data_IF_858003324160
#
_entry.id   IF_858003324160
#
_cell.length_a   1.000
_cell.length_b   1.000
_cell.length_c   1.000
_cell.angle_alpha   90.00
_cell.angle_beta   90.00
_cell.angle_gamma   90.00
#
_symmetry.space_group_name_H-M   'P 1'
#
loop_
_entity.id
_entity.type
_entity.pdbx_description
1 polymer ?
#
# COMPACT_ATOMS: atom_id res chain seq x y z
N UNK A 1 7.55 -21.13 1.43
CA UNK A 1 7.19 -20.93 0.56
C UNK A 1 6.28 -19.88 0.53
N UNK A 2 5.18 -19.84 1.23
CA UNK A 2 3.99 -19.26 1.17
C UNK A 2 4.00 -17.89 1.98
N UNK A 3 5.25 -17.43 3.00
CA UNK A 3 5.58 -16.17 3.14
C UNK A 3 5.84 -14.85 2.13
N UNK A 4 7.01 -15.42 1.35
CA UNK A 4 6.95 -14.98 0.42
C UNK A 4 6.44 -14.17 -0.67
N UNK A 5 5.44 -15.12 -1.00
CA UNK A 5 4.51 -15.00 -1.76
C UNK A 5 3.49 -13.70 -1.70
N UNK A 6 3.11 -14.14 -0.10
CA UNK A 6 2.39 -12.98 0.75
C UNK A 6 2.51 -11.81 0.60
N UNK A 7 3.83 -11.89 0.39
CA UNK A 7 4.94 -9.93 1.04
C UNK A 7 4.98 -9.58 -0.69
N UNK A 8 4.62 -10.66 -1.28
CA UNK A 8 5.09 -9.66 -2.75
C UNK A 8 3.52 -9.77 -3.37
N UNK A 9 2.51 -10.27 -2.90
CA UNK A 9 1.02 -10.27 -3.33
C UNK A 9 0.62 -8.35 -2.73
N UNK A 10 0.97 -8.60 -1.06
CA UNK A 10 1.11 -7.31 -0.34
C UNK A 10 1.60 -5.71 -1.10
N UNK A 11 2.75 -6.56 -1.46
CA UNK A 11 3.26 -5.26 -2.32
C UNK A 11 2.70 -4.72 -3.59
N UNK A 12 2.13 -5.75 -3.95
CA UNK A 12 1.50 -5.04 -5.64
C UNK A 12 0.05 -4.72 -5.16
N UNK A 13 -0.60 -5.39 -4.17
CA UNK A 13 -1.65 -5.05 -3.50
C UNK A 13 -2.01 -3.03 -3.50
N UNK A 14 -0.63 -3.03 -2.72
CA UNK A 14 -0.74 -1.37 -2.20
C UNK A 14 0.24 -0.32 -3.10
N UNK A 15 0.54 -1.46 -4.15
CA UNK A 15 0.94 -0.56 -5.88
C UNK A 15 -0.49 0.29 -5.91
N UNK A 16 -1.34 -0.43 -6.37
CA UNK A 16 -2.82 -0.31 -6.60
C UNK A 16 -3.65 0.51 -5.75
N UNK A 17 -3.36 -0.08 -4.70
CA UNK A 17 -4.36 1.19 -3.53
C UNK A 17 -3.65 2.46 -3.74
N UNK A 18 -2.23 3.08 -4.12
CA UNK A 18 -1.42 4.28 -4.01
C UNK A 18 -2.04 4.64 -5.20
N UNK A 19 -2.20 4.12 -6.10
CA UNK A 19 -2.53 4.61 -7.58
C UNK A 19 -3.95 4.98 -7.83
N UNK A 20 -4.87 4.08 -6.98
CA UNK A 20 -6.07 4.16 -6.65
C UNK A 20 -6.52 5.51 -5.97
N UNK A 21 -5.60 5.70 -4.74
CA UNK A 21 -6.13 6.55 -4.28
C UNK A 21 -5.47 8.13 -4.81
N UNK A 22 -4.60 7.93 -5.08
CA UNK A 22 -3.46 9.12 -5.67
C UNK A 22 -3.71 9.66 -6.87
N UNK A 23 -3.58 8.55 -7.69
CA UNK A 23 -3.19 8.68 -8.95
C UNK A 23 -4.06 9.72 -9.74
N UNK A 24 -4.86 9.91 -9.63
CA UNK A 24 -6.05 10.79 -10.20
C UNK A 24 -5.69 12.15 -9.78
N UNK A 25 -5.09 12.55 -8.71
CA UNK A 25 -4.57 13.45 -8.34
C UNK A 25 -3.83 14.15 -9.35
N UNK A 26 -2.78 13.57 -9.77
CA UNK A 26 -1.62 13.67 -10.40
C UNK A 26 -2.02 13.72 -12.11
N UNK A 27 -3.09 13.30 -12.48
CA UNK A 27 -3.80 13.27 -13.77
C UNK A 27 -4.56 14.63 -13.64
N UNK A 28 -5.04 14.97 -13.01
CA UNK A 28 -5.49 16.49 -13.03
C UNK A 28 -4.42 17.27 -12.35
N UNK A 29 -3.44 17.02 -11.63
CA UNK A 29 -2.25 18.53 -12.14
C UNK A 29 -1.66 17.95 -13.67
N UNK A 30 -1.79 16.83 -13.92
CA UNK A 30 -1.22 17.07 -15.49
C UNK A 30 -1.73 17.19 -16.42
N UNK A 31 -3.11 18.05 -16.07
CA UNK A 31 -4.20 18.22 -17.35
C UNK A 31 -5.00 17.73 -18.27
N UNK A 32 -4.82 16.38 -17.41
CA UNK A 32 -5.05 14.87 -18.65
C UNK A 32 -7.14 14.56 -17.64
N UNK A 33 -6.81 15.32 -16.63
CA UNK A 33 -8.23 14.88 -15.69
C UNK A 33 -8.51 16.30 -15.80
N UNK A 34 -8.25 17.25 -15.99
CA UNK A 34 -8.92 18.48 -15.15
C UNK A 34 -10.39 18.63 -15.53
N UNK A 35 -11.29 18.14 -16.11
CA UNK A 35 -12.25 18.00 -16.59
C UNK A 35 -13.39 17.18 -16.07
N UNK A 36 -12.70 15.99 -15.59
CA UNK A 36 -13.64 14.98 -15.28
C UNK A 36 -14.47 14.99 -13.89
N UNK A 37 -15.54 14.58 -14.13
CA UNK A 37 -17.05 14.78 -13.28
C UNK A 37 -16.22 13.64 -12.09
N UNK A 38 -16.83 13.79 -11.01
CA UNK A 38 -16.16 13.05 -9.76
C UNK A 38 -16.72 11.61 -9.61
N UNK A 39 -17.57 11.63 -10.10
CA UNK A 39 -18.48 10.31 -10.53
C UNK A 39 -17.40 9.08 -11.49
N UNK A 40 -16.82 10.62 -12.46
CA UNK A 40 -15.72 9.19 -13.42
C UNK A 40 -14.34 9.17 -12.78
N UNK A 41 -14.38 9.86 -11.67
CA UNK A 41 -12.83 10.12 -10.94
C UNK A 41 -12.57 8.51 -9.71
N UNK A 42 -14.15 8.54 -9.46
CA UNK A 42 -14.73 7.17 -8.53
C UNK A 42 -14.50 5.94 -9.25
N UNK A 43 -15.28 6.11 -10.28
CA UNK A 43 -15.63 4.58 -10.96
C UNK A 43 -14.10 4.19 -11.31
N UNK A 44 -13.47 4.97 -12.33
CA UNK A 44 -11.99 4.75 -12.36
C UNK A 44 -11.19 4.48 -11.09
N UNK A 45 -11.23 5.21 -9.80
CA UNK A 45 -10.49 4.27 -9.01
C UNK A 45 -10.92 2.99 -8.31
N UNK A 46 -12.55 2.86 -8.40
CA UNK A 46 -13.01 1.70 -8.03
C UNK A 46 -12.38 0.47 -9.16
N UNK A 47 -12.35 0.88 -10.41
CA UNK A 47 -12.24 -0.37 -10.84
C UNK A 47 -10.25 -0.70 -11.13
N UNK A 48 -9.40 0.25 -10.31
CA UNK A 48 -7.97 0.11 -10.04
C UNK A 48 -8.31 -0.62 -8.67
N UNK A 49 -8.59 -0.63 -8.10
CA UNK A 49 -9.26 -1.49 -6.23
C UNK A 49 -9.78 -2.73 -6.61
N UNK A 50 -10.26 -3.19 -7.75
CA UNK A 50 -10.83 -4.04 -8.17
C UNK A 50 -9.54 -5.05 -8.11
N UNK A 51 -8.59 -4.82 -9.04
CA UNK A 51 -7.04 -5.37 -9.15
C UNK A 51 -6.41 -5.33 -7.73
N UNK A 52 -6.54 -4.35 -7.04
CA UNK A 52 -6.10 -4.55 -5.62
C UNK A 52 -6.49 -5.44 -4.79
N UNK A 53 -7.72 -5.74 -4.84
CA UNK A 53 -8.24 -6.83 -3.70
C UNK A 53 -8.18 -8.50 -4.95
N UNK A 54 -8.13 -8.36 -5.86
CA UNK A 54 -7.45 -9.61 -6.76
C UNK A 54 -5.75 -9.89 -6.07
N UNK A 55 -5.22 -8.77 -5.61
CA UNK A 55 -3.85 -9.37 -5.06
C UNK A 55 -4.08 -9.61 -3.44
N UNK A 56 -4.73 -8.73 -2.81
CA UNK A 56 -4.90 -9.02 -1.29
C UNK A 56 -5.75 -9.79 -0.78
N UNK A 57 -6.52 -10.08 -1.50
CA UNK A 57 -7.67 -11.48 -0.71
C UNK A 57 -6.86 -12.47 -0.53
N UNK A 58 -6.10 -13.20 -1.91
CA UNK A 58 -5.40 -14.17 -1.77
C UNK A 58 -3.99 -14.37 -1.32
N UNK A 59 -3.45 -12.89 -0.70
CA UNK A 59 -2.23 -13.07 0.25
C UNK A 59 -2.40 -12.65 1.32
N UNK A 60 -3.50 -12.45 1.73
CA UNK A 60 -4.14 -12.79 3.32
C UNK A 60 -4.26 -13.99 3.33
N UNK A 61 -5.19 -14.83 2.71
CA UNK A 61 -5.61 -15.97 2.94
C UNK A 61 -4.53 -17.23 2.86
N UNK A 62 -3.47 -16.51 2.14
CA UNK A 62 -1.68 -17.71 2.14
C UNK A 62 -1.15 -17.11 2.81
N UNK A 63 -1.02 -16.39 3.88
CA UNK A 63 -0.22 -15.84 5.01
C UNK A 63 -1.19 -16.01 6.32
N UNK A 64 -2.49 -16.01 6.33
CA UNK A 64 -2.77 -16.66 8.06
C UNK A 64 -2.74 -17.99 8.03
N UNK A 65 -2.36 -18.06 9.30
CA UNK A 65 -1.89 -19.45 9.94
C UNK A 65 -2.88 -20.02 10.09
N UNK A 66 -4.33 -19.63 10.54
CA UNK A 66 -5.37 -21.09 10.25
C UNK A 66 -5.69 -21.51 8.96
N UNK A 67 -4.90 -21.03 7.84
CA UNK A 67 -5.51 -21.30 6.50
C UNK A 67 -3.87 -22.72 6.09
N UNK A 68 -3.14 -22.44 6.93
CA UNK A 68 -1.84 -23.17 6.71
C UNK A 68 -0.47 -22.33 6.40
N UNK A 69 -0.47 -20.57 6.75
CA UNK A 69 0.30 -19.69 6.54
C UNK A 69 1.06 -19.92 7.51
N UNK A 70 2.10 -18.63 7.44
CA UNK A 70 3.39 -18.60 8.81
C UNK A 70 2.51 -17.45 9.55
N UNK A 71 1.93 -16.54 9.27
CA UNK A 71 1.51 -15.14 10.13
C UNK A 71 0.13 -15.71 10.48
N UNK A 72 0.03 -14.41 11.89
CA UNK A 72 -1.04 -14.51 12.70
C UNK A 72 -1.77 -13.24 12.37
N UNK A 73 -3.29 -12.83 12.28
CA UNK A 73 -3.94 -11.97 11.73
C UNK A 73 -3.32 -11.12 11.93
N UNK A 74 -2.48 -10.43 13.51
CA UNK A 74 -1.71 -9.26 13.96
C UNK A 74 -0.52 -8.77 13.05
N UNK A 75 -0.01 -9.45 13.07
CA UNK A 75 1.06 -10.03 11.89
C UNK A 75 1.08 -9.78 10.86
N UNK A 76 -0.14 -10.34 9.91
CA UNK A 76 -0.20 -9.90 8.71
C UNK A 76 -0.69 -8.15 8.46
N UNK A 77 -1.75 -7.64 9.33
CA UNK A 77 -1.98 -6.30 9.10
C UNK A 77 -0.86 -5.47 9.65
N UNK A 78 -0.01 -6.19 10.65
CA UNK A 78 1.56 -5.15 10.59
C UNK A 78 2.28 -4.79 9.41
N UNK A 79 2.61 -5.80 8.75
CA UNK A 79 3.56 -6.38 7.46
C UNK A 79 2.87 -5.60 6.29
N UNK A 80 1.09 -5.50 6.33
CA UNK A 80 0.68 -4.71 5.42
C UNK A 80 0.90 -3.49 5.97
N UNK A 81 0.98 -2.71 6.89
CA UNK A 81 0.78 -1.29 7.21
C UNK A 81 2.15 -0.90 6.67
N UNK A 82 3.18 -1.69 6.83
CA UNK A 82 4.80 -0.85 7.09
C UNK A 82 4.70 -1.33 5.23
N UNK A 83 4.33 -2.16 4.78
CA UNK A 83 4.45 -2.41 3.14
C UNK A 83 3.61 -0.59 2.53
N UNK A 84 2.81 -0.43 3.10
CA UNK A 84 1.32 0.10 2.62
C UNK A 84 2.27 1.91 2.65
N UNK A 85 2.81 2.31 3.87
CA UNK A 85 3.75 2.96 4.44
C UNK A 85 4.77 3.52 3.32
N UNK A 86 5.84 2.19 3.03
CA UNK A 86 7.09 2.17 2.16
C UNK A 86 6.81 2.32 0.77
N UNK A 87 5.60 1.86 0.25
CA UNK A 87 5.22 1.63 -1.14
C UNK A 87 4.20 3.28 -1.30
N UNK A 88 3.55 3.77 -0.39
CA UNK A 88 3.68 5.01 -0.63
C UNK A 88 4.11 6.12 -0.56
N UNK A 89 5.38 5.82 0.01
CA UNK A 89 6.89 6.72 0.19
C UNK A 89 7.07 6.71 -1.31
N UNK A 90 7.79 5.33 -1.95
CA UNK A 90 8.35 5.87 -3.29
C UNK A 90 7.20 6.48 -4.14
N UNK A 91 5.97 5.68 -4.18
CA UNK A 91 5.13 6.36 -4.96
C UNK A 91 4.86 7.43 -4.93
N UNK A 92 4.76 8.31 -4.23
CA UNK A 92 4.43 9.76 -3.76
C UNK A 92 6.03 10.30 -3.76
N UNK A 93 6.89 9.74 -3.44
CA UNK A 93 8.17 10.42 -4.51
C UNK A 93 8.05 10.50 -6.50
N UNK A 94 8.10 9.38 -6.43
CA UNK A 94 8.10 9.31 -8.24
C UNK A 94 6.86 10.06 -8.85
N UNK A 95 5.44 10.02 -8.46
CA UNK A 95 4.25 10.86 -8.50
C UNK A 95 4.32 12.49 -8.72
N UNK A 96 4.48 12.55 -6.80
CA UNK A 96 4.92 13.91 -6.68
C UNK A 96 6.30 14.03 -6.75
N UNK A 97 6.93 14.75 -7.45
CA UNK A 97 8.12 15.37 -7.83
C UNK A 97 8.03 16.47 -6.79
N UNK A 98 8.29 16.78 -5.90
CA UNK A 98 8.53 18.15 -5.14
C UNK A 98 8.38 18.13 -3.63
N UNK A 99 7.85 16.59 -2.35
CA UNK A 99 7.93 16.98 -1.66
C UNK A 99 9.73 16.54 -0.60
N UNK A 100 9.88 17.84 -0.39
CA UNK A 100 11.78 17.78 -0.06
C UNK A 100 11.17 16.76 1.40
N UNK A 101 12.18 15.62 1.68
CA UNK A 101 11.76 15.07 2.46
C UNK A 101 12.46 15.58 3.88
N UNK A 102 11.72 15.98 4.77
CA UNK A 102 11.86 16.70 6.06
C UNK A 102 11.97 15.61 7.12
N UNK A 103 13.09 16.21 8.10
CA UNK A 103 13.82 15.35 9.23
C UNK A 103 12.55 14.68 9.32
N UNK A 104 11.43 15.03 9.89
CA UNK A 104 10.20 14.22 10.47
C UNK A 104 9.53 12.89 9.55
N UNK A 105 10.05 12.92 8.31
CA UNK A 105 9.35 11.39 7.31
C UNK A 105 10.47 10.40 7.64
N UNK A 106 12.05 10.57 8.03
CA UNK A 106 12.98 10.09 8.64
C UNK A 106 12.54 9.43 9.31
N UNK A 107 12.55 10.43 10.64
CA UNK A 107 11.91 10.03 12.36
C UNK A 107 10.31 8.65 12.13
N UNK A 108 9.26 9.29 10.92
CA UNK A 108 8.00 8.75 11.14
C UNK A 108 8.77 7.01 10.62
N UNK A 109 9.82 6.76 9.74
CA UNK A 109 10.15 5.67 8.91
C UNK A 109 11.01 4.80 10.12
N UNK A 110 11.77 5.56 11.28
CA UNK A 110 12.09 4.64 12.21
C UNK A 110 10.86 4.25 13.35
N UNK A 111 9.99 4.76 13.82
CA UNK A 111 8.96 4.60 14.59
C UNK A 111 8.28 3.59 13.89
N UNK A 112 7.93 3.53 12.48
CA UNK A 112 7.90 2.27 11.60
C UNK A 112 8.19 1.04 12.05
N UNK A 113 9.46 1.71 11.88
CA UNK A 113 10.23 -0.15 12.14
C UNK A 113 10.13 -0.54 13.47
N UNK A 114 10.52 0.42 14.76
CA UNK A 114 10.35 0.10 16.24
C UNK A 114 8.49 -0.29 16.46
N UNK A 115 7.57 -0.23 15.53
CA UNK A 115 6.64 -0.71 15.57
C UNK A 115 6.70 -2.42 15.33
N UNK A 116 6.76 -2.53 14.16
CA UNK A 116 7.74 -3.74 13.65
C UNK A 116 8.29 -4.65 14.16
N UNK A 117 9.64 -4.31 15.07
CA UNK A 117 10.18 -4.94 16.50
C UNK A 117 9.46 -5.20 17.43
N UNK A 118 8.68 -4.42 18.18
CA UNK A 118 7.73 -4.38 18.93
C UNK A 118 6.99 -5.86 19.02
N UNK A 119 6.24 -5.65 17.72
CA UNK A 119 4.68 -6.66 17.18
C UNK A 119 5.89 -8.14 17.37
N UNK A 120 6.99 -8.09 16.83
CA UNK A 120 7.65 -9.76 16.49
C UNK A 120 8.10 -9.80 17.65
N UNK A 121 8.31 -8.96 19.09
CA UNK A 121 9.47 -9.34 19.77
C UNK A 121 8.62 -9.90 21.25
N UNK A 122 8.61 -11.41 21.15
CA UNK A 122 7.88 -12.41 22.29
C UNK A 122 7.91 -12.07 23.72
#
# INVERSE_FOLDING_TARGET
>A
MNGLYTIILLILSNVFMTLAWYGHLKLQETGTSSNWPLIGVIAFSWMIAFFEYCCQVPANRIGFVENGGPFNLIQLKVIQECISLAVFCVIANILFQGTHLHWNHILAFVLIICAVYLVFMK
#
